data_IF_414775628590
#
_entry.id   IF_414775628590
#
_cell.length_a   1.000
_cell.length_b   1.000
_cell.length_c   1.000
_cell.angle_alpha   90.00
_cell.angle_beta   90.00
_cell.angle_gamma   90.00
#
_symmetry.space_group_name_H-M   'P 1'
#
loop_
_entity.id
_entity.type
_entity.pdbx_description
1 polymer ?
#
# COMPACT_ATOMS: atom_id res chain seq x y z
N UNK A 1 -24.11 11.75 1.18
CA UNK A 1 -23.13 9.92 1.32
C UNK A 1 -21.78 10.66 0.93
N UNK A 2 -20.87 10.49 1.59
CA UNK A 2 -19.31 10.68 1.03
C UNK A 2 -18.62 9.46 0.21
N UNK A 3 -17.86 10.06 -0.59
CA UNK A 3 -17.12 9.15 -1.20
C UNK A 3 -16.20 8.14 -0.56
N UNK A 4 -15.78 6.93 -0.12
CA UNK A 4 -15.15 6.78 0.27
C UNK A 4 -14.18 5.92 -0.24
N UNK A 5 -12.65 6.11 -0.60
CA UNK A 5 -11.45 5.56 -0.74
C UNK A 5 -11.88 5.54 -2.59
N UNK A 6 -12.38 6.17 -2.98
CA UNK A 6 -12.81 6.70 -4.60
C UNK A 6 -11.37 6.94 -4.91
N UNK A 7 -11.40 6.36 -6.33
CA UNK A 7 -10.27 6.99 -7.56
C UNK A 7 -10.30 8.08 -8.08
N UNK A 8 -11.31 9.12 -8.09
CA UNK A 8 -11.84 10.39 -8.16
C UNK A 8 -12.54 11.22 -6.98
N UNK A 9 -12.53 12.72 -7.27
CA UNK A 9 -13.59 12.70 -5.98
C UNK A 9 -14.73 13.25 -7.30
N UNK A 10 -16.05 13.99 -6.01
CA UNK A 10 -17.15 14.36 -6.57
C UNK A 10 -17.03 15.38 -7.47
N UNK A 11 -16.32 16.44 -7.05
CA UNK A 11 -16.16 17.44 -7.68
C UNK A 11 -15.23 17.45 -9.36
N UNK A 12 -14.37 16.43 -9.50
CA UNK A 12 -14.00 16.15 -10.68
C UNK A 12 -14.81 14.84 -11.60
N UNK A 13 -15.55 14.37 -11.00
CA UNK A 13 -16.73 13.65 -11.84
C UNK A 13 -17.62 14.20 -12.47
N UNK A 14 -18.32 15.39 -11.53
CA UNK A 14 -19.32 16.51 -11.70
C UNK A 14 -18.88 17.10 -13.10
N UNK A 15 -17.39 17.73 -13.15
CA UNK A 15 -16.94 18.59 -14.15
C UNK A 15 -16.65 17.84 -15.46
N UNK A 16 -16.32 16.30 -15.56
CA UNK A 16 -16.29 15.64 -16.68
C UNK A 16 -17.75 15.24 -16.78
N UNK A 17 -19.06 15.38 -16.08
CA UNK A 17 -20.31 15.01 -16.74
C UNK A 17 -21.03 16.79 -17.13
N UNK A 18 -20.02 17.47 -16.94
CA UNK A 18 -20.29 19.02 -17.57
C UNK A 18 -21.71 19.29 -16.23
N UNK A 19 -21.81 19.03 -15.44
CA UNK A 19 -22.91 19.54 -14.18
C UNK A 19 -22.30 21.20 -13.79
N UNK A 20 -23.41 21.53 -13.60
CA UNK A 20 -23.01 22.65 -12.61
C UNK A 20 -22.56 22.80 -11.16
N UNK A 21 -21.86 23.47 -10.60
CA UNK A 21 -21.27 23.32 -9.10
C UNK A 21 -22.68 23.88 -8.25
N UNK A 22 -23.64 23.97 -8.83
CA UNK A 22 -25.28 24.40 -8.17
C UNK A 22 -25.64 22.81 -7.77
N UNK A 23 -25.70 22.39 -8.60
CA UNK A 23 -26.59 21.42 -9.53
C UNK A 23 -26.43 19.84 -8.65
N UNK A 24 -26.59 19.79 -7.64
CA UNK A 24 -26.32 18.70 -6.25
C UNK A 24 -27.19 17.72 -6.60
N UNK A 25 -28.58 17.51 -7.17
CA UNK A 25 -29.66 16.19 -7.41
C UNK A 25 -29.01 15.29 -7.60
N UNK A 26 -27.70 15.37 -8.20
CA UNK A 26 -27.35 13.86 -8.60
C UNK A 26 -26.29 13.57 -7.89
N UNK A 27 -25.49 14.21 -6.74
CA UNK A 27 -24.28 13.81 -6.09
C UNK A 27 -24.57 12.15 -5.59
N UNK A 28 -25.40 12.00 -4.80
CA UNK A 28 -25.73 10.90 -4.47
C UNK A 28 -25.51 9.58 -5.59
N UNK A 29 -26.03 10.08 -6.41
CA UNK A 29 -25.77 8.36 -7.15
C UNK A 29 -24.52 8.92 -8.19
N UNK A 30 -23.87 9.45 -8.31
CA UNK A 30 -22.59 9.89 -8.59
C UNK A 30 -21.71 9.20 -7.75
N UNK A 31 -21.53 9.52 -6.69
CA UNK A 31 -20.42 8.84 -5.34
C UNK A 31 -21.21 7.48 -5.30
N UNK A 32 -21.92 6.68 -5.49
CA UNK A 32 -22.08 5.76 -5.83
C UNK A 32 -21.38 5.04 -7.12
N UNK A 33 -21.64 5.53 -7.74
CA UNK A 33 -21.18 4.92 -9.34
C UNK A 33 -19.39 5.27 -8.64
N UNK A 34 -18.56 6.08 -8.41
CA UNK A 34 -17.20 6.28 -8.36
C UNK A 34 -17.03 5.48 -7.65
N UNK A 35 -17.32 5.03 -6.26
CA UNK A 35 -16.97 3.63 -5.20
C UNK A 35 -16.96 2.52 -5.91
N UNK A 36 -18.56 2.38 -6.47
CA UNK A 36 -18.64 0.90 -7.34
C UNK A 36 -17.38 0.86 -8.25
N UNK A 37 -17.09 1.85 -8.99
CA UNK A 37 -16.00 1.74 -10.46
C UNK A 37 -14.89 1.38 -9.98
N UNK A 38 -14.36 2.83 -8.51
CA UNK A 38 -13.08 2.40 -7.77
C UNK A 38 -12.53 0.82 -6.99
N UNK A 39 -14.03 0.39 -6.55
CA UNK A 39 -13.93 -0.95 -6.42
C UNK A 39 -13.51 -2.36 -7.32
N UNK A 40 -14.60 -2.24 -8.44
CA UNK A 40 -14.12 -2.76 -9.45
C UNK A 40 -12.37 -3.15 -10.11
N UNK A 41 -11.99 -1.74 -10.37
CA UNK A 41 -10.81 -1.65 -10.56
C UNK A 41 -9.94 -2.06 -9.92
N UNK A 42 -9.83 -2.15 -8.39
CA UNK A 42 -9.17 -3.31 -7.37
C UNK A 42 -9.27 -4.63 -7.52
N UNK A 43 -10.68 -4.77 -7.96
CA UNK A 43 -11.04 -6.91 -8.37
C UNK A 43 -10.31 -6.60 -9.56
N UNK A 44 -10.16 -5.97 -10.78
CA UNK A 44 -9.83 -6.29 -11.75
C UNK A 44 -7.94 -6.58 -11.82
N UNK A 45 -7.77 -5.66 -11.24
CA UNK A 45 -5.90 -5.45 -10.67
C UNK A 45 -5.87 -5.96 -9.50
N UNK A 46 -6.64 -6.83 -8.83
CA UNK A 46 -6.26 -7.70 -7.70
C UNK A 46 -4.92 -6.79 -6.96
N UNK A 47 -5.39 -5.40 -6.73
CA UNK A 47 -4.48 -4.42 -5.87
C UNK A 47 -5.09 -2.71 -5.98
N UNK A 48 -5.21 -2.22 -4.25
CA UNK A 48 -5.85 -1.17 -4.04
C UNK A 48 -4.95 0.03 -3.95
N UNK A 49 -4.93 1.11 -4.79
CA UNK A 49 -5.04 2.42 -4.94
C UNK A 49 -5.07 3.22 -3.72
N UNK A 50 -5.72 2.83 -3.10
CA UNK A 50 -6.33 4.67 -2.39
C UNK A 50 -5.09 3.84 -0.75
N UNK A 51 -5.05 5.39 -0.18
CA UNK A 51 -3.97 4.94 1.25
C UNK A 51 -5.04 4.32 2.20
N UNK A 52 -5.16 3.48 2.58
CA UNK A 52 -5.70 3.05 3.93
C UNK A 52 -5.52 3.08 5.09
N UNK A 53 -4.14 3.75 5.35
CA UNK A 53 -3.84 4.15 6.48
C UNK A 53 -2.91 3.31 7.08
N UNK A 54 -1.93 3.58 8.07
CA UNK A 54 -1.22 2.37 8.91
C UNK A 54 -1.92 1.04 9.11
N UNK A 55 -1.32 -0.11 8.85
CA UNK A 55 -1.98 -1.49 8.70
C UNK A 55 -0.82 -2.39 8.75
N UNK A 56 -1.19 -3.72 9.78
CA UNK A 56 -0.43 -4.22 9.93
C UNK A 56 -0.35 -5.43 8.89
N UNK A 57 0.46 -5.95 8.28
CA UNK A 57 0.11 -6.80 7.31
C UNK A 57 1.60 -8.35 7.51
N UNK A 58 1.25 -9.35 7.48
CA UNK A 58 2.02 -10.45 7.28
C UNK A 58 2.41 -10.91 6.11
N UNK A 59 3.50 -11.39 5.73
CA UNK A 59 4.29 -11.89 4.88
C UNK A 59 5.22 -13.12 5.22
N UNK A 60 5.53 -14.54 4.10
CA UNK A 60 6.30 -15.81 4.73
C UNK A 60 7.42 -15.12 3.29
N UNK A 61 8.75 -15.21 4.30
CA UNK A 61 9.97 -14.97 3.83
C UNK A 61 10.06 -16.60 2.97
N UNK A 62 10.20 -16.49 1.40
CA UNK A 62 10.57 -17.83 0.88
C UNK A 62 12.24 -18.22 0.65
N UNK A 63 13.04 -17.11 0.69
CA UNK A 63 14.41 -17.58 0.22
C UNK A 63 15.45 -16.82 1.69
N UNK A 64 15.07 -16.34 2.89
CA UNK A 64 15.64 -15.66 3.37
C UNK A 64 16.18 -14.03 3.29
N UNK A 65 16.11 -13.40 2.07
CA UNK A 65 16.60 -12.25 1.35
C UNK A 65 15.38 -11.69 1.51
N UNK A 66 14.25 -11.37 0.42
CA UNK A 66 13.79 -11.30 0.14
C UNK A 66 12.25 -11.23 0.66
N UNK A 67 11.75 -10.78 1.20
CA UNK A 67 9.85 -10.57 1.26
C UNK A 67 9.15 -9.59 0.16
N UNK A 68 8.53 -10.16 -0.82
CA UNK A 68 8.04 -9.58 -1.59
C UNK A 68 6.10 -9.27 -0.84
N UNK A 69 5.90 -7.92 -1.26
CA UNK A 69 4.68 -7.40 -0.27
C UNK A 69 3.79 -6.87 -1.63
N UNK A 70 2.49 -6.40 -0.82
CA UNK A 70 1.65 -5.40 -1.49
C UNK A 70 2.58 -3.90 -1.64
N UNK A 71 2.35 -3.02 -2.60
CA UNK A 71 2.70 -2.02 -2.89
C UNK A 71 2.93 -1.06 -1.37
N UNK A 72 3.37 -0.77 -0.90
CA UNK A 72 4.26 0.09 0.42
C UNK A 72 4.21 1.27 -0.09
N UNK A 73 3.92 2.80 1.08
CA UNK A 73 4.12 3.89 0.32
C UNK A 73 5.11 3.93 1.79
N UNK A 74 4.93 3.53 2.68
CA UNK A 74 5.83 3.60 4.16
C UNK A 74 5.99 2.26 4.98
N UNK A 75 7.00 2.31 6.13
CA UNK A 75 7.14 1.35 6.83
C UNK A 75 7.48 1.90 7.91
N UNK A 76 6.70 1.82 9.13
CA UNK A 76 6.40 1.90 10.38
C UNK A 76 7.72 1.22 11.38
N UNK A 77 7.53 -0.34 11.01
CA UNK A 77 8.50 -1.19 11.77
C UNK A 77 7.72 -2.73 10.99
N UNK A 78 9.30 -3.75 11.15
CA UNK A 78 9.14 -4.74 10.43
C UNK A 78 9.58 -5.84 11.72
N UNK A 79 8.92 -6.87 12.24
CA UNK A 79 9.12 -7.79 12.84
C UNK A 79 9.31 -9.24 12.25
N UNK A 80 10.05 -9.67 12.82
CA UNK A 80 9.94 -11.47 12.36
C UNK A 80 9.80 -12.05 13.12
N UNK A 81 9.33 -13.30 13.00
CA UNK A 81 8.84 -14.76 13.78
C UNK A 81 9.97 -15.96 14.01
N UNK A 82 11.67 -16.16 14.62
CA UNK A 82 12.20 -16.70 13.88
C UNK A 82 12.03 -18.31 14.24
N UNK A 83 11.08 -18.35 15.15
CA UNK A 83 10.74 -19.92 16.16
C UNK A 83 9.32 -20.40 15.21
N UNK A 84 8.92 -19.77 14.48
CA UNK A 84 7.32 -19.58 14.04
C UNK A 84 6.45 -20.28 14.73
N UNK A 85 6.54 -19.48 16.37
CA UNK A 85 5.47 -19.64 17.00
C UNK A 85 4.31 -18.64 17.48
N UNK A 86 4.54 -17.62 16.24
CA UNK A 86 3.14 -16.73 16.36
C UNK A 86 3.77 -15.31 17.62
N UNK A 87 4.95 -15.30 17.75
CA UNK A 87 6.15 -14.42 18.55
C UNK A 87 6.95 -13.82 17.75
N UNK A 88 6.43 -12.48 17.81
CA UNK A 88 7.29 -11.55 16.74
C UNK A 88 8.41 -10.75 17.78
N UNK A 89 9.63 -11.62 17.53
CA UNK A 89 10.40 -10.99 18.78
C UNK A 89 11.23 -10.54 17.95
N UNK A 90 11.96 -10.42 17.14
CA UNK A 90 13.50 -10.07 16.25
C UNK A 90 12.26 -8.04 15.50
N UNK A 91 13.03 -7.56 15.69
CA UNK A 91 13.24 -6.17 15.57
C UNK A 91 14.15 -5.81 14.07
N UNK A 92 13.59 -5.40 12.80
CA UNK A 92 14.34 -5.09 11.96
C UNK A 92 14.03 -3.55 11.94
N UNK A 93 15.47 -3.52 11.33
CA UNK A 93 15.52 -1.45 11.34
C UNK A 93 15.77 -1.53 9.65
N UNK A 94 16.52 -0.20 9.28
CA UNK A 94 17.07 0.30 7.40
C UNK A 94 18.44 0.67 8.39
N UNK A 95 19.42 0.74 9.45
CA UNK A 95 20.34 1.34 10.16
C UNK A 95 20.57 0.17 10.91
N UNK A 96 22.33 0.23 11.52
CA UNK A 96 22.40 -1.13 12.00
C UNK A 96 22.97 -1.58 11.94
N UNK A 97 24.14 -2.71 12.52
CA UNK A 97 24.70 -4.17 11.89
C UNK A 97 24.15 -5.25 11.85
N UNK A 98 22.81 -5.35 12.27
CA UNK A 98 22.15 -6.73 12.23
C UNK A 98 20.52 -6.63 12.06
N UNK A 99 19.65 -7.28 11.69
CA UNK A 99 18.16 -7.49 11.06
C UNK A 99 18.47 -6.12 10.23
N UNK A 100 18.46 -5.64 9.48
CA UNK A 100 18.88 -4.62 8.49
C UNK A 100 17.80 -5.00 7.14
N UNK A 101 16.74 -4.05 7.06
CA UNK A 101 16.17 -4.25 5.59
C UNK A 101 16.45 -2.90 4.43
N UNK A 102 16.34 -3.21 3.23
CA UNK A 102 16.25 -2.19 2.57
C UNK A 102 14.23 -2.34 1.45
N UNK A 103 13.89 -1.15 1.46
CA UNK A 103 13.00 -0.83 0.78
C UNK A 103 13.20 -1.46 -0.85
N UNK A 104 12.42 -1.87 -1.86
CA UNK A 104 13.12 -2.11 -3.16
C UNK A 104 11.55 -1.83 -3.80
N UNK A 105 12.10 -1.28 -5.24
CA UNK A 105 12.80 -0.64 -5.87
C UNK A 105 13.53 0.37 -5.04
N UNK A 106 14.48 0.32 -4.98
CA UNK A 106 15.61 2.08 -4.26
C UNK A 106 15.08 3.40 -5.61
N UNK A 107 15.15 2.85 -6.56
CA UNK A 107 15.14 4.24 -7.23
C UNK A 107 13.66 3.80 -8.35
N UNK A 108 13.03 3.93 -7.63
CA UNK A 108 11.26 3.83 -8.39
C UNK A 108 11.22 5.04 -9.06
N UNK A 109 10.85 5.26 -10.64
CA UNK A 109 10.18 6.40 -11.23
C UNK A 109 11.69 7.33 -11.27
N UNK A 110 13.36 6.62 -11.28
CA UNK A 110 14.12 7.39 -11.35
C UNK A 110 14.65 8.30 -10.19
N UNK A 111 13.77 8.47 -9.07
CA UNK A 111 13.87 8.93 -7.87
C UNK A 111 14.21 7.79 -6.29
N UNK A 112 15.43 8.27 -6.31
CA UNK A 112 15.90 7.54 -4.92
C UNK A 112 15.06 7.49 -3.80
N UNK A 113 13.94 6.28 -3.61
CA UNK A 113 13.74 6.34 -2.52
C UNK A 113 12.08 6.97 -2.41
N UNK A 114 11.13 6.97 -3.62
CA UNK A 114 9.79 7.54 -3.89
C UNK A 114 9.43 5.91 -3.77
N UNK A 115 8.25 5.93 -3.28
CA UNK A 115 7.31 5.06 -2.92
C UNK A 115 6.22 5.16 -4.31
N UNK A 116 5.89 3.66 -4.58
CA UNK A 116 5.26 2.56 -4.03
C UNK A 116 6.91 1.66 -3.90
N UNK A 117 6.82 1.02 -2.86
CA UNK A 117 7.49 -0.04 -2.33
C UNK A 117 7.19 -2.05 -2.22
N UNK A 118 7.74 -2.59 -3.15
CA UNK A 118 6.74 -4.07 -3.01
C UNK A 118 7.77 -5.37 -2.68
N UNK A 119 9.16 -4.87 -1.94
CA UNK A 119 9.81 -5.56 -1.69
C UNK A 119 10.87 -5.47 -0.27
N UNK A 120 10.96 -6.31 0.35
CA UNK A 120 12.00 -5.83 1.81
C UNK A 120 13.36 -6.92 1.42
N UNK A 121 14.17 -6.27 1.22
CA UNK A 121 15.74 -7.07 1.09
C UNK A 121 16.26 -6.78 2.66
N UNK A 122 16.62 -7.88 3.19
CA UNK A 122 17.36 -8.00 4.12
C UNK A 122 19.17 -8.03 3.78
N UNK A 123 19.36 -7.34 4.68
CA UNK A 123 21.15 -7.01 4.28
C UNK A 123 21.95 -7.37 5.85
N UNK A 124 22.99 -7.82 5.64
CA UNK A 124 24.08 -8.71 6.13
C UNK A 124 23.06 -9.48 7.49
N UNK A 125 21.90 -10.21 7.08
CA UNK A 125 21.26 -10.70 7.68
C UNK A 125 20.40 -11.48 6.77
N UNK A 126 19.36 -12.67 7.65
CA UNK A 126 18.55 -13.35 6.85
C UNK A 126 17.24 -13.11 7.61
N UNK A 127 16.06 -13.22 6.73
CA UNK A 127 14.65 -13.33 7.59
C UNK A 127 14.59 -14.99 7.73
N UNK A 128 13.55 -15.09 9.03
CA UNK A 128 13.43 -16.31 9.18
C UNK A 128 12.42 -17.09 7.93
N UNK A 129 12.36 -18.55 7.27
CA UNK A 129 11.58 -18.67 6.56
C UNK A 129 10.91 -20.00 6.98
#
# INVERSE_FOLDING_TARGET
>A
MAITNGYCTLAEARDQLGLAATDTGEDTPIEKVVEAVSREIDKYTGQFFYDAGAQTRYFTCLDGVHVYTDPIQAVTSVYSDPNDDGTYGDTWATTGTSHRYRLRPVNNNKESGTPPYWQLFAINDVFPV
#
